data_IF_553718029541
#
_entry.id   IF_553718029541
#
_cell.length_a   1.000
_cell.length_b   1.000
_cell.length_c   1.000
_cell.angle_alpha   90.00
_cell.angle_beta   90.00
_cell.angle_gamma   90.00
#
_symmetry.space_group_name_H-M   'P 1'
#
loop_
_entity.id
_entity.type
_entity.pdbx_description
1 polymer ?
#
# COMPACT_ATOMS: atom_id res chain seq x y z
N UNK A 1 -17.20 -24.27 9.37
CA UNK A 1 -16.97 -22.81 8.90
C UNK A 1 -16.47 -21.78 8.47
N UNK A 2 -16.11 -21.89 6.86
CA UNK A 2 -15.83 -21.21 6.27
C UNK A 2 -16.45 -20.11 6.16
N UNK A 3 -15.53 -18.76 6.20
CA UNK A 3 -15.67 -17.29 5.79
C UNK A 3 -14.49 -17.22 5.84
N UNK A 4 -14.04 -17.36 4.72
CA UNK A 4 -12.42 -16.90 4.14
C UNK A 4 -12.86 -15.55 3.53
N UNK A 5 -12.41 -14.44 3.95
CA UNK A 5 -12.79 -13.31 3.16
C UNK A 5 -11.67 -13.49 1.49
N UNK A 6 -12.98 -13.99 0.71
CA UNK A 6 -12.45 -14.07 -0.76
C UNK A 6 -12.42 -12.14 -1.27
N UNK A 7 -11.22 -11.67 -0.57
CA UNK A 7 -11.66 -10.16 -1.78
C UNK A 7 -11.42 -10.41 -3.24
N UNK A 8 -12.42 -10.60 -3.78
CA UNK A 8 -13.05 -10.63 -5.02
C UNK A 8 -12.75 -9.06 -5.74
N UNK A 9 -11.14 -9.35 -6.17
CA UNK A 9 -10.67 -8.16 -7.13
C UNK A 9 -11.68 -7.01 -8.05
N UNK A 10 -12.61 -7.69 -8.05
CA UNK A 10 -13.84 -6.83 -9.06
C UNK A 10 -14.53 -5.61 -7.29
N UNK A 11 -14.45 -6.62 -6.70
CA UNK A 11 -15.43 -5.42 -5.38
C UNK A 11 -14.21 -4.21 -4.73
N UNK A 12 -12.90 -4.83 -4.81
CA UNK A 12 -11.97 -3.88 -4.34
C UNK A 12 -11.55 -2.78 -4.94
N UNK A 13 -12.10 -3.06 -6.30
CA UNK A 13 -11.99 -2.22 -8.12
C UNK A 13 -12.93 -0.80 -7.76
N UNK A 14 -14.16 -1.23 -6.60
CA UNK A 14 -15.59 -0.65 -6.61
C UNK A 14 -15.17 0.70 -5.77
N UNK A 15 -14.88 0.55 -4.79
CA UNK A 15 -14.64 1.17 -3.90
C UNK A 15 -13.77 2.42 -3.42
N UNK A 16 -13.06 2.44 -4.30
CA UNK A 16 -11.63 3.70 -4.49
C UNK A 16 -11.66 4.27 -5.61
N UNK A 17 -11.66 5.79 -5.03
CA UNK A 17 -12.56 6.81 -6.30
C UNK A 17 -11.10 7.40 -7.34
N UNK A 18 -10.53 8.34 -7.76
CA UNK A 18 -10.17 9.15 -8.04
C UNK A 18 -8.43 8.98 -7.20
N UNK A 19 -8.09 8.71 -6.09
CA UNK A 19 -7.41 8.08 -5.30
C UNK A 19 -6.60 7.12 -6.15
N UNK A 20 -7.31 5.59 -6.28
CA UNK A 20 -6.67 4.71 -6.48
C UNK A 20 -5.95 4.52 -8.28
N UNK A 21 -6.37 5.74 -8.95
CA UNK A 21 -5.68 5.93 -10.33
C UNK A 21 -4.42 6.75 -10.22
N UNK A 22 -3.75 7.35 -9.01
CA UNK A 22 -2.97 8.26 -8.58
C UNK A 22 -1.98 7.21 -8.14
N UNK A 23 -2.30 6.13 -7.01
CA UNK A 23 -1.81 4.92 -6.55
C UNK A 23 -1.56 4.19 -7.26
N UNK A 24 -2.17 3.61 -8.28
CA UNK A 24 -1.65 2.72 -9.59
C UNK A 24 -0.32 3.33 -10.71
N UNK A 25 -0.66 4.51 -10.19
CA UNK A 25 1.19 4.90 -10.82
C UNK A 25 2.41 5.65 -9.94
N UNK A 26 1.70 5.02 -8.69
CA UNK A 26 2.98 5.09 -7.87
C UNK A 26 4.15 3.85 -7.86
N UNK A 27 5.83 3.99 -7.92
CA UNK A 27 6.67 3.35 -7.97
C UNK A 27 6.56 1.82 -6.94
N UNK A 28 6.56 0.81 -7.68
CA UNK A 28 7.07 0.01 -6.92
C UNK A 28 8.56 -0.80 -7.12
N UNK A 29 9.21 -1.72 -6.42
CA UNK A 29 10.19 -2.77 -6.88
C UNK A 29 9.48 -3.87 -7.19
N UNK A 30 10.02 -4.22 -8.34
CA UNK A 30 9.60 -5.92 -9.06
C UNK A 30 11.43 -6.63 -9.42
N UNK A 31 10.82 -7.93 -9.36
CA UNK A 31 12.07 -8.75 -9.81
C UNK A 31 11.95 -9.58 -10.81
N UNK A 32 12.36 -8.51 -12.24
CA UNK A 32 11.56 -9.54 -13.65
C UNK A 32 12.39 -10.91 -13.34
N UNK A 33 11.55 -11.45 -14.25
CA UNK A 33 12.07 -13.22 -14.51
C UNK A 33 12.58 -12.96 -15.78
N UNK A 34 12.32 -12.14 -16.58
CA UNK A 34 13.05 -11.71 -18.02
C UNK A 34 14.00 -10.59 -18.42
N UNK A 35 14.41 -11.17 -19.52
CA UNK A 35 15.76 -9.55 -19.55
C UNK A 35 15.25 -9.10 -21.16
N UNK A 36 14.99 -7.58 -21.43
CA UNK A 36 15.28 -6.73 -22.12
C UNK A 36 16.18 -6.13 -22.90
N UNK A 37 16.31 -5.87 -24.28
CA UNK A 37 17.30 -5.30 -24.40
C UNK A 37 16.97 -3.92 -24.71
N UNK A 38 15.73 -3.77 -24.86
CA UNK A 38 15.20 -2.25 -24.99
C UNK A 38 14.33 -1.92 -23.77
N UNK A 39 14.08 -0.43 -23.87
CA UNK A 39 12.85 -0.52 -22.87
C UNK A 39 11.48 -0.30 -23.67
N UNK A 40 11.05 -0.61 -22.45
CA UNK A 40 8.90 -1.20 -23.30
C UNK A 40 8.13 0.29 -23.04
N UNK A 41 7.91 0.88 -24.17
CA UNK A 41 7.53 1.97 -24.47
C UNK A 41 5.63 1.83 -24.14
N UNK A 42 5.73 2.82 -22.87
CA UNK A 42 3.91 2.81 -22.89
C UNK A 42 3.49 4.24 -22.40
N UNK A 43 1.96 4.12 -22.45
CA UNK A 43 1.48 5.29 -22.37
C UNK A 43 1.58 6.85 -21.31
N UNK A 44 2.51 5.83 -20.18
CA UNK A 44 3.19 6.88 -19.39
C UNK A 44 4.41 6.92 -19.34
N UNK A 45 5.38 6.40 -20.11
CA UNK A 45 7.00 6.80 -20.36
C UNK A 45 7.30 5.18 -20.54
N UNK A 46 8.86 4.99 -20.42
CA UNK A 46 9.92 4.16 -20.92
C UNK A 46 10.02 3.34 -19.79
N UNK A 47 9.63 2.06 -19.43
CA UNK A 47 9.99 1.14 -18.62
C UNK A 47 11.25 -0.07 -18.85
N UNK A 48 12.27 0.05 -17.88
CA UNK A 48 13.34 -1.12 -18.69
C UNK A 48 14.67 -0.32 -18.94
N UNK A 49 15.33 -0.61 -19.52
CA UNK A 49 15.37 -2.11 -19.91
C UNK A 49 15.56 -3.23 -18.35
N UNK A 50 14.77 -4.39 -18.93
CA UNK A 50 14.81 -5.15 -17.56
C UNK A 50 15.98 -6.18 -17.83
N UNK A 51 16.60 -6.09 -16.72
CA UNK A 51 17.71 -7.71 -16.49
C UNK A 51 16.95 -8.71 -15.44
N UNK A 52 16.65 -9.77 -16.73
CA UNK A 52 16.20 -11.34 -14.88
C UNK A 52 16.97 -10.82 -13.59
N UNK A 53 16.46 -11.23 -12.61
CA UNK A 53 16.72 -11.29 -11.33
C UNK A 53 17.06 -9.71 -10.72
N UNK A 54 17.15 -8.82 -11.18
CA UNK A 54 17.46 -7.28 -10.91
C UNK A 54 16.38 -7.08 -10.47
N UNK A 55 16.85 -5.96 -8.96
CA UNK A 55 15.63 -5.38 -9.07
C UNK A 55 14.97 -3.70 -9.77
N UNK A 56 14.00 -3.29 -10.44
CA UNK A 56 13.73 -2.16 -11.37
C UNK A 56 12.53 -1.73 -10.55
N UNK A 57 12.23 -0.61 -10.83
CA UNK A 57 11.44 0.13 -10.43
C UNK A 57 10.48 0.82 -11.45
N UNK A 58 8.96 -0.19 -11.07
CA UNK A 58 8.13 0.17 -11.91
C UNK A 58 6.35 0.85 -11.36
N UNK A 59 5.80 1.40 -12.27
CA UNK A 59 4.39 2.07 -11.95
C UNK A 59 3.64 1.05 -11.18
N UNK A 60 3.02 0.85 -9.85
CA UNK A 60 2.36 -0.38 -9.49
C UNK A 60 0.89 -1.11 -10.42
N UNK A 61 0.41 -0.11 -11.37
CA UNK A 61 -0.29 -0.87 -12.47
C UNK A 61 0.41 -2.25 -13.22
N UNK A 62 1.50 -1.51 -13.66
CA UNK A 62 2.42 -2.66 -14.66
C UNK A 62 3.13 -3.66 -13.65
N UNK A 63 3.03 -3.70 -12.65
CA UNK A 63 3.97 -4.76 -11.26
C UNK A 63 2.72 -5.37 -11.35
N UNK A 64 1.77 -5.12 -11.12
CA UNK A 64 0.41 -5.85 -10.68
C UNK A 64 0.03 -7.03 -12.23
N UNK A 65 0.34 -6.28 -13.49
CA UNK A 65 0.50 -7.14 -14.63
C UNK A 65 1.08 -7.76 -15.05
N UNK A 66 2.04 -7.76 -14.62
CA UNK A 66 3.75 -8.13 -14.81
C UNK A 66 3.37 -9.74 -14.18
N UNK A 67 3.24 -9.45 -12.73
CA UNK A 67 2.90 -10.35 -11.56
C UNK A 67 1.89 -11.41 -11.96
N UNK A 68 0.41 -11.05 -12.46
CA UNK A 68 -0.50 -11.57 -13.26
C UNK A 68 -0.05 -12.47 -14.03
N UNK A 69 0.48 -11.70 -15.07
CA UNK A 69 1.26 -13.20 -16.21
C UNK A 69 2.73 -13.70 -15.48
N UNK A 70 2.91 -13.81 -14.69
CA UNK A 70 4.08 -14.97 -14.10
C UNK A 70 5.65 -13.85 -14.49
N UNK A 71 5.43 -13.09 -14.84
CA UNK A 71 6.53 -12.47 -15.60
C UNK A 71 7.81 -12.04 -14.71
N UNK A 72 7.42 -11.49 -13.29
CA UNK A 72 8.08 -10.85 -11.81
C UNK A 72 7.57 -11.09 -10.70
N UNK A 73 8.15 -10.68 -9.72
CA UNK A 73 7.64 -11.05 -8.23
C UNK A 73 7.85 -9.57 -8.05
N UNK A 74 7.19 -9.08 -7.07
CA UNK A 74 6.61 -7.44 -6.78
C UNK A 74 7.66 -7.50 -5.08
N UNK A 75 8.31 -6.96 -5.03
CA UNK A 75 9.29 -7.06 -4.02
C UNK A 75 7.84 -6.22 -2.95
N UNK A 76 8.03 -6.33 -1.65
CA UNK A 76 7.07 -6.16 -0.29
C UNK A 76 7.67 -4.96 -0.47
N UNK A 77 7.13 -4.11 -0.24
CA UNK A 77 7.54 -2.56 0.29
C UNK A 77 7.95 -2.31 1.81
N UNK A 78 9.04 -1.70 1.81
CA UNK A 78 9.87 -1.72 3.20
C UNK A 78 8.65 -1.26 4.37
N UNK A 79 7.74 -0.23 4.36
CA UNK A 79 6.87 -0.01 5.15
C UNK A 79 5.85 -0.67 5.40
N UNK A 80 5.53 -2.02 4.53
CA UNK A 80 4.35 -3.01 4.82
C UNK A 80 5.00 -4.07 5.46
N UNK A 81 6.45 -3.86 5.57
CA UNK A 81 6.89 -4.94 6.61
C UNK A 81 5.88 -4.93 8.17
N UNK A 82 6.24 -6.43 8.64
CA UNK A 82 5.31 -6.69 10.03
C UNK A 82 6.31 -5.74 11.12
N UNK A 83 7.42 -5.70 10.83
CA UNK A 83 8.42 -5.02 12.10
C UNK A 83 7.98 -3.22 11.48
N UNK A 84 7.80 -2.52 10.74
CA UNK A 84 8.41 -1.52 10.41
C UNK A 84 6.41 -0.84 10.60
N UNK A 85 5.23 -1.71 10.07
CA UNK A 85 4.02 -1.53 10.56
C UNK A 85 3.72 -1.28 12.05
N UNK A 86 4.40 -2.68 12.71
CA UNK A 86 4.37 -2.19 14.23
C UNK A 86 4.73 -1.16 15.06
N UNK A 87 5.93 -0.40 14.59
CA UNK A 87 6.82 1.03 14.63
C UNK A 87 5.89 1.62 14.72
N UNK A 88 5.50 1.82 13.21
CA UNK A 88 4.41 3.12 12.96
C UNK A 88 3.11 3.09 13.87
N UNK A 89 2.12 2.04 13.82
CA UNK A 89 0.97 1.48 14.70
C UNK A 89 1.94 2.30 16.16
N UNK A 90 3.00 1.59 16.78
CA UNK A 90 3.18 2.35 18.26
C UNK A 90 3.37 3.15 18.43
N UNK A 91 4.38 4.37 17.29
CA UNK A 91 4.10 5.25 16.79
C UNK A 91 3.18 6.69 17.01
N UNK A 92 1.50 5.62 16.77
CA UNK A 92 0.61 6.68 16.12
C UNK A 92 -0.18 6.67 17.63
N UNK A 93 0.27 5.12 18.53
CA UNK A 93 -0.55 5.59 20.08
C UNK A 93 0.41 6.28 20.93
N UNK A 94 1.37 6.40 20.53
CA UNK A 94 2.10 7.29 21.59
C UNK A 94 2.28 8.84 21.19
N UNK A 95 1.61 9.15 20.05
CA UNK A 95 1.35 10.63 19.58
C UNK A 95 -0.19 10.88 19.47
N UNK A 96 -1.01 10.73 20.26
CA UNK A 96 -2.02 11.51 19.98
C UNK A 96 -2.60 12.64 18.79
N UNK A 97 -2.05 13.42 18.99
CA UNK A 97 -2.04 14.84 18.31
C UNK A 97 -1.29 14.89 17.31
N UNK A 98 -0.34 14.06 16.75
CA UNK A 98 0.43 14.17 15.61
C UNK A 98 0.41 12.84 14.81
N UNK A 99 0.04 12.61 13.19
CA UNK A 99 0.13 11.39 12.45
C UNK A 99 1.52 11.08 12.40
N UNK A 100 2.12 9.78 12.27
CA UNK A 100 2.89 9.47 11.90
C UNK A 100 3.13 9.27 10.38
N UNK A 101 4.44 9.62 9.96
CA UNK A 101 4.87 9.99 8.34
C UNK A 101 4.40 8.57 7.82
N UNK A 102 3.68 8.35 6.38
CA UNK A 102 2.91 7.11 5.94
C UNK A 102 3.37 7.51 4.56
N UNK A 103 3.24 6.54 3.38
CA UNK A 103 3.07 6.91 1.88
C UNK A 103 2.07 7.47 1.88
N UNK A 104 1.97 8.04 0.63
CA UNK A 104 0.57 9.23 0.46
C UNK A 104 -0.47 8.19 0.16
N UNK A 105 -0.16 7.05 -0.49
CA UNK A 105 -1.36 5.83 -1.17
C UNK A 105 -1.02 4.75 -0.43
N UNK A 106 -1.04 4.63 1.25
CA UNK A 106 -0.08 3.27 1.45
C UNK A 106 -1.81 2.35 1.82
N UNK A 107 -2.90 3.00 2.04
CA UNK A 107 -3.69 1.80 1.83
C UNK A 107 -4.12 1.27 0.28
N UNK A 108 -4.02 1.69 -0.61
CA UNK A 108 -4.57 1.57 -1.59
C UNK A 108 -3.19 0.63 -2.51
N UNK A 109 -2.25 0.81 -1.84
CA UNK A 109 -1.04 0.08 -2.56
C UNK A 109 -1.17 -0.93 -1.63
N UNK A 110 -1.12 -0.85 -0.11
CA UNK A 110 -1.14 -2.11 0.66
C UNK A 110 -2.51 -3.44 -0.08
N UNK A 111 -3.47 -2.54 0.09
CA UNK A 111 -4.57 -3.63 -0.34
C UNK A 111 -4.42 -4.23 -1.21
N UNK A 112 -3.67 -3.28 -2.78
CA UNK A 112 -3.25 -4.22 -4.27
C UNK A 112 -2.61 -5.24 -3.75
N UNK A 113 -1.31 -5.39 -3.03
CA UNK A 113 -0.20 -5.69 -2.59
C UNK A 113 -0.77 -7.10 -1.73
N UNK A 114 -1.63 -6.61 -0.97
CA UNK A 114 -1.87 -8.04 0.11
C UNK A 114 -2.85 -8.83 -0.46
N UNK A 115 -4.18 -8.62 -1.87
CA UNK A 115 -4.66 -9.32 -2.91
C UNK A 115 -3.62 -10.07 -3.17
N UNK A 116 -2.17 -10.38 -3.25
CA UNK A 116 -0.92 -11.02 -4.35
C UNK A 116 -0.25 -12.03 -3.22
N UNK A 117 -0.96 -13.28 -2.80
CA UNK A 117 -0.10 -14.46 -1.81
C UNK A 117 1.42 -14.64 -2.47
N UNK A 118 1.88 -14.57 -3.20
CA UNK A 118 3.00 -14.24 -3.69
C UNK A 118 3.88 -13.26 -3.37
N UNK A 119 3.01 -11.88 -3.00
CA UNK A 119 4.08 -10.93 -2.59
C UNK A 119 4.70 -11.23 -1.00
N UNK A 120 4.18 -12.26 -0.54
CA UNK A 120 4.77 -13.10 0.82
C UNK A 120 5.37 -14.42 0.91
N UNK A 121 5.49 -14.77 -0.25
CA UNK A 121 6.54 -15.76 -0.60
C UNK A 121 5.63 -17.14 -0.17
N UNK A 122 4.02 -17.02 -0.15
CA UNK A 122 3.24 -18.09 0.03
C UNK A 122 2.94 -17.88 1.63
N UNK A 123 3.89 -17.21 2.59
CA UNK A 123 3.46 -17.22 3.61
C UNK A 123 2.34 -16.37 4.59
N UNK A 124 1.22 -16.99 4.42
CA UNK A 124 -0.29 -16.94 5.03
C UNK A 124 -0.32 -16.09 6.07
N UNK A 125 0.58 -16.92 7.18
CA UNK A 125 0.57 -16.17 8.56
C UNK A 125 1.00 -14.55 8.70
N UNK A 126 2.68 -14.50 8.43
CA UNK A 126 3.06 -13.72 7.81
C UNK A 126 1.58 -12.50 7.10
N UNK A 127 0.97 -12.77 5.94
CA UNK A 127 0.46 -12.20 5.13
C UNK A 127 -0.92 -11.44 6.41
N UNK A 128 -1.48 -12.56 6.97
CA UNK A 128 -2.36 -12.20 8.05
C UNK A 128 -2.06 -11.19 9.16
N UNK A 129 -0.82 -11.32 9.26
CA UNK A 129 -0.29 -10.89 10.93
C UNK A 129 -0.11 -9.22 10.43
N UNK A 130 0.56 -9.13 8.78
CA UNK A 130 0.32 -7.49 7.81
C UNK A 130 -0.77 -6.58 7.99
N UNK A 131 -2.02 -7.65 7.66
CA UNK A 131 -3.10 -7.07 7.39
C UNK A 131 -4.14 -6.63 8.88
N UNK A 132 -3.79 -7.17 9.97
CA UNK A 132 -4.58 -6.90 11.02
C UNK A 132 -3.46 -5.25 11.20
N UNK A 133 -2.13 -5.79 11.44
CA UNK A 133 -1.54 -4.03 11.70
C UNK A 133 -1.95 -2.75 10.88
N UNK A 134 -1.71 -3.52 9.32
CA UNK A 134 -2.56 -1.93 8.78
C UNK A 134 -4.14 -2.01 9.16
N UNK A 135 -4.59 -2.80 9.70
CA UNK A 135 -6.07 -2.57 9.75
C UNK A 135 -6.02 -1.66 11.41
N UNK A 136 -4.98 -2.14 12.04
CA UNK A 136 -5.36 -1.63 13.48
C UNK A 136 -4.55 -0.03 13.41
N UNK A 137 -3.65 0.23 12.30
CA UNK A 137 -2.87 1.65 12.00
C UNK A 137 -4.04 2.44 11.68
N UNK A 138 -4.77 2.13 10.40
CA UNK A 138 -5.71 2.69 10.07
C UNK A 138 -7.00 3.19 10.67
N UNK A 139 -7.51 2.32 11.77
CA UNK A 139 -8.61 2.48 12.83
C UNK A 139 -8.14 3.67 13.54
N UNK A 140 -6.81 3.54 13.90
CA UNK A 140 -5.93 4.74 15.05
C UNK A 140 -6.23 5.99 14.22
N UNK A 141 -6.08 6.18 12.95
CA UNK A 141 -5.68 7.07 12.19
C UNK A 141 -7.19 7.72 12.37
N UNK A 142 -7.91 7.19 11.79
CA UNK A 142 -9.42 7.88 11.63
C UNK A 142 -9.92 8.04 13.20
N UNK A 143 -10.00 7.25 14.04
CA UNK A 143 -10.31 7.83 15.48
C UNK A 143 -9.48 9.05 15.99
N UNK A 144 -8.56 9.17 15.74
CA UNK A 144 -7.74 10.55 15.75
C UNK A 144 -8.41 11.76 14.83
N UNK A 145 -8.82 11.27 13.37
CA UNK A 145 -9.54 12.39 12.99
C UNK A 145 -10.80 13.12 13.59
N UNK A 146 -11.48 11.45 13.53
CA UNK A 146 -12.67 11.74 14.36
C UNK A 146 -12.51 12.63 16.17
N UNK A 147 -11.50 12.44 16.42
CA UNK A 147 -11.61 13.15 18.03
C UNK A 147 -10.57 14.50 17.47
N UNK A 148 -10.52 14.94 16.33
CA UNK A 148 -10.19 16.22 16.09
C UNK A 148 -11.31 16.92 15.93
N UNK A 149 -12.11 16.47 14.68
CA UNK A 149 -13.12 16.99 14.34
C UNK A 149 -14.34 17.35 15.41
N UNK A 150 -14.03 16.34 16.59
CA UNK A 150 -15.29 16.55 17.39
C UNK A 150 -14.81 17.86 18.34
N UNK A 151 -13.73 17.95 18.69
CA UNK A 151 -12.69 19.21 19.38
C UNK A 151 -13.05 20.78 18.57
N UNK A 152 -13.41 20.89 17.01
CA UNK A 152 -13.51 21.92 16.90
C UNK A 152 -15.03 22.48 17.07
N UNK A 153 -16.09 21.65 17.01
CA UNK A 153 -17.13 21.97 17.41
C UNK A 153 -17.05 22.72 18.92
N UNK A 154 -16.06 23.16 19.44
CA UNK A 154 -15.98 23.18 20.89
C UNK A 154 -15.01 24.54 21.18
N UNK A 155 -14.29 24.79 20.07
CA UNK A 155 -13.39 26.07 20.47
C UNK A 155 -12.53 25.83 19.22
N UNK A 156 -12.27 26.92 18.11
CA UNK A 156 -11.12 27.05 16.89
C UNK A 156 -9.66 26.77 17.13
N UNK A 157 -9.54 25.55 17.50
CA UNK A 157 -8.39 25.04 17.41
C UNK A 157 -7.22 24.47 16.36
N UNK A 158 -6.22 24.98 15.64
CA UNK A 158 -5.58 24.78 14.70
C UNK A 158 -5.10 23.24 14.79
N UNK A 159 -6.11 22.65 14.04
CA UNK A 159 -5.24 21.27 13.49
C UNK A 159 -4.30 21.27 12.29
N UNK A 160 -3.27 20.43 13.16
CA UNK A 160 -1.94 20.08 12.30
C UNK A 160 -2.50 19.27 11.51
N UNK A 161 -2.97 19.24 10.36
CA UNK A 161 -3.06 17.86 9.26
C UNK A 161 -1.95 17.90 8.50
N UNK A 162 -0.76 18.20 9.21
CA UNK A 162 0.72 17.51 8.80
C UNK A 162 0.72 16.07 8.37
N UNK A 163 1.03 15.49 7.32
CA UNK A 163 1.37 13.97 7.33
C UNK A 163 -0.07 13.42 7.56
N UNK A 164 -1.19 14.06 7.07
CA UNK A 164 -2.32 13.14 7.15
C UNK A 164 -2.66 12.76 5.19
N UNK A 165 -2.19 11.55 5.37
CA UNK A 165 -2.57 10.91 3.55
C UNK A 165 -4.28 10.83 3.48
N UNK A 166 -4.69 11.33 2.58
CA UNK A 166 -5.60 10.96 2.24
C UNK A 166 -6.58 9.74 2.33
N UNK A 167 -7.46 9.54 3.17
CA UNK A 167 -8.06 8.44 3.70
C UNK A 167 -9.25 7.82 3.25
#
# INVERSE_FOLDING_TARGET
MESVLHCNTKDTLKLLGDDKWEALGDEVIIIPKFTTEQPVDCIRGKFGPFRAHSAAKVPLWAALQMEHLQQCTIELPYWLREEELKKMRDDEKANPNIFVKVPRHYTEIAFALLGLPRVFGGDEKQRSRTVLLLRELIELRRDKIVEGLKSFDSSPTELNVSHMSAA
#
